data_IF_220082763196
#
_entry.id   IF_220082763196
#
_cell.length_a   1.000
_cell.length_b   1.000
_cell.length_c   1.000
_cell.angle_alpha   90.00
_cell.angle_beta   90.00
_cell.angle_gamma   90.00
#
_symmetry.space_group_name_H-M   'P 1'
#
loop_
_entity.id
_entity.type
_entity.pdbx_description
1 polymer ?
#
# COMPACT_ATOMS: atom_id res chain seq x y z
N UNK A 1 17.99 -17.49 -21.41
CA UNK A 1 17.81 -16.53 -20.76
C UNK A 1 18.89 -15.54 -20.81
N UNK A 2 19.26 -14.52 -21.82
CA UNK A 2 20.12 -13.82 -21.58
C UNK A 2 20.13 -12.62 -20.63
N UNK A 3 21.38 -13.24 -19.47
CA UNK A 3 21.60 -12.35 -18.08
C UNK A 3 21.77 -11.34 -19.13
N UNK A 4 21.60 -9.89 -19.39
CA UNK A 4 22.27 -8.60 -19.53
C UNK A 4 23.02 -8.65 -18.54
N UNK A 5 24.73 -8.44 -19.30
CA UNK A 5 25.39 -7.99 -18.61
C UNK A 5 25.23 -6.12 -17.58
N UNK A 6 25.12 -6.48 -16.33
CA UNK A 6 25.27 -5.28 -15.42
C UNK A 6 26.78 -4.65 -15.45
N UNK A 7 26.30 -3.43 -16.26
CA UNK A 7 27.44 -2.47 -16.11
C UNK A 7 26.78 -1.62 -15.01
N UNK A 8 28.46 -1.61 -13.71
CA UNK A 8 28.51 -0.66 -12.80
C UNK A 8 29.13 0.76 -13.18
N UNK A 9 28.70 1.13 -13.24
CA UNK A 9 29.47 2.70 -13.32
C UNK A 9 29.50 3.48 -12.14
N UNK A 10 30.47 4.57 -11.65
CA UNK A 10 30.49 6.02 -10.21
C UNK A 10 30.32 7.03 -11.82
N UNK A 11 29.29 8.05 -10.70
CA UNK A 11 29.23 9.53 -11.31
C UNK A 11 28.93 9.92 -10.06
N UNK A 12 29.95 11.72 -9.76
CA UNK A 12 29.12 12.79 -9.37
C UNK A 12 28.31 13.13 -9.30
N UNK A 13 27.51 13.83 -8.58
CA UNK A 13 26.23 14.55 -8.64
C UNK A 13 26.24 15.83 -7.58
N UNK A 14 26.12 16.94 -7.81
CA UNK A 14 26.35 18.03 -7.01
C UNK A 14 24.93 17.87 -5.97
N UNK A 15 24.17 17.66 -6.70
CA UNK A 15 22.60 17.34 -5.53
C UNK A 15 22.10 16.13 -6.24
N UNK A 16 21.17 15.27 -5.07
CA UNK A 16 20.52 13.70 -5.66
C UNK A 16 18.83 14.11 -5.58
N UNK A 17 18.22 13.92 -6.45
CA UNK A 17 16.93 14.01 -5.93
C UNK A 17 15.67 12.60 -6.24
N UNK A 18 15.59 12.31 -5.23
CA UNK A 18 15.23 10.85 -4.95
C UNK A 18 13.36 10.74 -5.30
N UNK A 19 12.85 10.38 -6.14
CA UNK A 19 11.42 10.37 -6.51
C UNK A 19 11.01 9.15 -6.59
N UNK A 20 11.66 7.89 -6.26
CA UNK A 20 10.32 6.89 -6.61
C UNK A 20 9.38 6.49 -6.07
N UNK A 21 8.91 7.32 -5.22
CA UNK A 21 7.71 7.31 -4.55
C UNK A 21 7.68 6.44 -3.14
N UNK A 22 5.92 5.69 -2.83
CA UNK A 22 6.15 4.88 -1.86
C UNK A 22 5.35 3.59 -2.18
N UNK A 23 4.45 4.33 -3.07
CA UNK A 23 4.08 2.26 -3.56
C UNK A 23 4.28 2.00 -4.28
N UNK A 24 5.69 1.01 -4.19
CA UNK A 24 6.49 0.18 -4.84
C UNK A 24 6.57 -0.90 -4.37
N UNK A 25 6.19 -1.32 -3.07
CA UNK A 25 6.15 -2.56 -2.35
C UNK A 25 5.01 -3.00 -1.62
N UNK A 26 4.34 -3.57 -2.19
CA UNK A 26 3.43 -4.08 -1.11
C UNK A 26 3.42 -4.89 0.09
N UNK A 27 3.07 -4.19 0.93
CA UNK A 27 2.93 -4.56 2.20
C UNK A 27 1.75 -6.33 2.72
N UNK A 28 2.33 -6.95 2.12
CA UNK A 28 1.90 -8.65 2.51
C UNK A 28 1.86 -8.94 4.48
N UNK A 29 0.45 -8.56 5.05
CA UNK A 29 0.42 -9.24 5.95
C UNK A 29 1.13 -10.81 6.31
N UNK A 30 1.37 -10.86 7.74
CA UNK A 30 1.53 -12.52 7.63
C UNK A 30 0.65 -13.19 7.90
N UNK A 31 -0.28 -14.23 7.65
CA UNK A 31 -0.92 -15.26 8.31
C UNK A 31 -0.56 -16.62 7.88
N UNK A 32 -0.04 -17.35 8.67
CA UNK A 32 0.94 -18.70 8.51
C UNK A 32 -0.42 -19.78 7.67
N UNK A 33 -1.77 -19.47 7.45
CA UNK A 33 -2.94 -19.94 6.98
C UNK A 33 -3.09 -19.72 5.23
N UNK A 34 -2.68 -18.21 4.74
CA UNK A 34 -2.98 -17.97 3.55
C UNK A 34 -2.30 -18.94 2.58
N UNK A 35 -1.29 -19.85 2.53
CA UNK A 35 -1.08 -20.66 1.23
C UNK A 35 -2.46 -21.98 1.49
N UNK A 36 -3.13 -22.11 2.54
CA UNK A 36 -4.36 -23.32 1.92
C UNK A 36 -5.16 -22.23 1.24
N UNK A 37 -5.36 -20.90 0.56
CA UNK A 37 -6.35 -20.21 -0.23
C UNK A 37 -6.02 -20.72 -1.45
N UNK A 38 -7.28 -21.59 -2.04
CA UNK A 38 -6.82 -22.10 -3.53
C UNK A 38 -7.58 -21.33 -4.83
N UNK A 39 -8.52 -19.98 -3.90
CA UNK A 39 -8.95 -19.36 -5.46
C UNK A 39 -7.62 -18.38 -5.46
N UNK A 40 -7.75 -16.90 -6.03
CA UNK A 40 -7.33 -16.31 -6.37
C UNK A 40 -6.66 -15.15 -5.04
N UNK A 41 -5.37 -14.92 -5.21
CA UNK A 41 -5.01 -13.99 -3.78
C UNK A 41 -4.00 -13.08 -4.22
N UNK A 42 -4.26 -11.58 -4.46
CA UNK A 42 -3.52 -10.44 -4.50
C UNK A 42 -3.52 -9.50 -4.32
N UNK A 43 -2.26 -8.78 -4.47
CA UNK A 43 -2.43 -7.64 -3.88
C UNK A 43 -3.21 -6.43 -4.32
N UNK A 44 -3.78 -5.36 -3.64
CA UNK A 44 -4.44 -4.10 -4.80
C UNK A 44 -2.87 -3.45 -5.86
N UNK A 45 -1.75 -3.68 -5.37
CA UNK A 45 -1.20 -3.18 -6.10
C UNK A 45 -1.33 -3.92 -7.59
N UNK A 46 -1.77 -4.96 -7.66
CA UNK A 46 -2.05 -5.97 -8.71
C UNK A 46 -3.52 -6.10 -9.71
N UNK A 47 -3.86 -5.61 -9.11
CA UNK A 47 -5.45 -5.11 -9.39
C UNK A 47 -5.42 -4.18 -10.59
N UNK A 48 -6.50 -4.47 -11.61
CA UNK A 48 -6.07 -3.80 -12.69
C UNK A 48 -7.30 -3.10 -13.71
N UNK A 49 -8.69 -4.10 -12.88
CA UNK A 49 -10.19 -3.91 -13.58
C UNK A 49 -11.11 -4.58 -13.11
N UNK A 50 -12.26 -4.08 -12.66
CA UNK A 50 -13.29 -5.03 -11.60
C UNK A 50 -14.10 -6.35 -12.88
N UNK A 51 -13.90 -6.00 -13.88
CA UNK A 51 -14.26 -6.79 -15.08
C UNK A 51 -14.11 -8.29 -14.74
N UNK A 52 -12.20 -8.28 -14.59
CA UNK A 52 -11.99 -9.75 -14.04
C UNK A 52 -12.28 -10.37 -12.90
N UNK A 53 -13.16 -9.78 -12.59
CA UNK A 53 -13.91 -10.69 -11.46
C UNK A 53 -15.58 -10.95 -11.61
N UNK A 54 -16.08 -10.56 -12.87
CA UNK A 54 -17.36 -10.95 -12.93
C UNK A 54 -17.85 -11.93 -12.32
N UNK A 55 -19.45 -11.71 -11.46
CA UNK A 55 -19.63 -13.05 -11.01
C UNK A 55 -19.40 -13.85 -9.76
N UNK A 56 -18.12 -13.59 -9.40
CA UNK A 56 -17.52 -14.00 -8.02
C UNK A 56 -17.97 -13.22 -6.93
N UNK A 57 -17.66 -13.84 -5.91
CA UNK A 57 -17.51 -13.44 -4.39
C UNK A 57 -15.96 -13.30 -4.27
N UNK A 58 -16.27 -11.63 -3.69
CA UNK A 58 -14.27 -10.96 -3.23
C UNK A 58 -14.80 -10.85 -1.68
N UNK A 59 -13.51 -10.83 -1.30
CA UNK A 59 -12.93 -10.15 -0.02
C UNK A 59 -11.69 -9.10 -0.44
N UNK A 60 -12.22 -7.42 0.00
CA UNK A 60 -11.28 -7.06 0.00
C UNK A 60 -10.46 -6.51 1.59
N UNK A 61 -9.99 -6.49 1.83
CA UNK A 61 -8.88 -6.72 3.21
C UNK A 61 -8.06 -5.30 3.09
N UNK A 62 -8.69 -4.74 3.86
CA UNK A 62 -7.77 -3.38 4.11
C UNK A 62 -8.69 -1.73 3.99
N UNK A 63 -8.77 -1.09 5.07
CA UNK A 63 -9.62 -0.11 4.97
C UNK A 63 -9.10 0.91 4.87
N UNK A 64 -8.19 1.33 3.71
CA UNK A 64 -7.70 2.16 3.42
C UNK A 64 -8.28 2.93 2.35
N UNK A 65 -7.56 3.94 1.23
CA UNK A 65 -8.41 4.05 0.06
C UNK A 65 -8.39 3.67 -1.15
N UNK A 66 -7.44 2.17 -1.28
CA UNK A 66 -7.30 1.16 -2.39
C UNK A 66 -8.52 0.11 -1.80
N UNK A 67 -8.83 -0.19 -0.40
CA UNK A 67 -9.52 -0.68 -0.20
C UNK A 67 -11.49 -0.32 -0.70
N UNK A 68 -11.23 1.32 -0.36
CA UNK A 68 -12.63 1.56 -0.70
C UNK A 68 -12.88 1.63 -2.34
N UNK A 69 -11.69 2.48 -3.25
CA UNK A 69 -11.77 2.31 -4.49
C UNK A 69 -12.37 0.92 -5.41
N UNK A 70 -11.19 -0.15 -5.16
CA UNK A 70 -11.76 -0.81 -5.60
C UNK A 70 -13.03 -1.78 -5.11
N UNK A 71 -13.42 -1.78 -3.60
CA UNK A 71 -14.57 -2.68 -3.38
C UNK A 71 -15.76 -1.22 -4.14
N UNK A 72 -15.83 -0.49 -4.42
CA UNK A 72 -16.65 0.30 -5.16
C UNK A 72 -16.64 -0.54 -6.53
N UNK A 73 -15.74 -0.56 -7.32
CA UNK A 73 -15.31 -0.62 -8.43
C UNK A 73 -16.21 -1.79 -8.77
N UNK A 74 -15.68 -2.91 -7.97
CA UNK A 74 -15.89 -4.21 -8.00
C UNK A 74 -18.25 -4.68 -7.82
N UNK A 75 -18.53 -3.54 -6.92
CA UNK A 75 -19.97 -3.62 -6.43
C UNK A 75 -20.72 -4.01 -7.81
N UNK A 76 -20.29 -2.97 -8.81
CA UNK A 76 -20.78 -3.04 -10.10
C UNK A 76 -20.64 -4.86 -11.05
N UNK A 77 -19.84 -5.59 -10.77
CA UNK A 77 -19.36 -6.71 -11.13
C UNK A 77 -19.52 -7.93 -10.36
N UNK A 78 -19.16 -7.63 -9.54
CA UNK A 78 -18.92 -9.03 -8.42
C UNK A 78 -20.49 -9.44 -8.01
N UNK A 79 -20.23 -10.58 -7.53
CA UNK A 79 -21.56 -11.13 -7.02
C UNK A 79 -22.11 -10.98 -5.34
N UNK A 80 -20.80 -11.14 -4.70
CA UNK A 80 -20.78 -9.97 -3.64
C UNK A 80 -19.44 -9.41 -3.35
N UNK A 81 -19.04 -8.71 -2.25
CA UNK A 81 -17.54 -7.87 -2.07
C UNK A 81 -18.19 -7.90 -0.47
N UNK A 82 -16.78 -8.34 0.36
CA UNK A 82 -16.87 -8.60 1.45
C UNK A 82 -15.53 -7.69 1.83
N UNK A 83 -16.09 -6.19 2.33
CA UNK A 83 -15.12 -4.99 2.53
C UNK A 83 -14.84 -5.14 3.85
N UNK A 84 -13.46 -5.84 4.22
CA UNK A 84 -13.07 -6.03 5.71
C UNK A 84 -12.19 -4.82 5.88
N UNK A 85 -12.70 -3.78 6.79
CA UNK A 85 -12.10 -2.33 7.12
C UNK A 85 -11.29 -2.15 8.47
N UNK A 86 -11.47 -3.24 9.45
CA UNK A 86 -11.42 -3.17 10.81
C UNK A 86 -10.99 -2.07 11.74
N UNK A 87 -12.88 -1.51 11.15
CA UNK A 87 -13.07 0.11 11.88
C UNK A 87 -12.51 1.16 11.51
N UNK A 88 -11.86 1.07 10.60
CA UNK A 88 -11.04 1.92 10.41
C UNK A 88 -11.79 3.48 9.49
N UNK A 89 -12.79 2.83 8.32
CA UNK A 89 -13.51 3.47 7.55
C UNK A 89 -14.88 3.42 7.36
N UNK A 90 -15.83 3.73 8.17
CA UNK A 90 -17.08 3.52 7.86
C UNK A 90 -17.94 4.24 6.87
N UNK A 91 -18.53 3.53 5.92
CA UNK A 91 -19.21 4.32 4.47
C UNK A 91 -20.51 3.61 5.15
N UNK A 92 -21.24 4.79 5.16
CA UNK A 92 -23.40 4.41 5.28
C UNK A 92 -23.44 3.65 4.02
N UNK A 93 -24.33 2.83 3.64
CA UNK A 93 -24.87 2.45 2.51
C UNK A 93 -24.12 2.26 1.28
N UNK A 94 -23.21 2.38 0.80
CA UNK A 94 -22.43 2.72 -0.09
C UNK A 94 -22.96 1.78 -1.71
N UNK A 95 -23.12 0.46 -1.45
CA UNK A 95 -23.05 -0.28 -2.59
C UNK A 95 -24.31 -1.34 -2.41
N UNK A 96 -25.18 -1.75 -3.00
CA UNK A 96 -25.95 -2.83 -3.16
C UNK A 96 -25.51 -4.20 -2.16
N UNK A 97 -24.40 -4.58 -2.81
CA UNK A 97 -23.60 -5.79 -3.06
C UNK A 97 -22.45 -6.13 -2.15
N UNK A 98 -22.12 -4.49 -1.80
CA UNK A 98 -20.84 -4.61 -0.24
C UNK A 98 -20.91 -4.98 1.18
N UNK A 99 -21.04 -5.89 1.30
CA UNK A 99 -21.08 -6.37 2.94
C UNK A 99 -19.63 -5.73 3.68
N UNK A 100 -19.78 -4.32 4.14
CA UNK A 100 -18.60 -3.79 5.22
C UNK A 100 -18.68 -4.45 6.29
N UNK A 101 -17.52 -5.14 6.78
CA UNK A 101 -17.49 -6.14 7.80
C UNK A 101 -16.16 -5.36 9.00
N UNK A 102 -16.83 -5.16 10.04
CA UNK A 102 -15.40 -4.61 11.34
C UNK A 102 -15.38 -6.19 12.08
N UNK A 103 -14.36 -6.86 11.36
CA UNK A 103 -13.68 -7.75 11.63
C UNK A 103 -12.05 -8.03 11.26
N UNK A 104 -11.71 -8.71 12.67
CA UNK A 104 -10.59 -9.28 12.31
C UNK A 104 -10.15 -10.47 11.90
N UNK A 105 -9.92 -10.79 10.97
CA UNK A 105 -9.01 -11.87 9.59
C UNK A 105 -7.95 -13.09 10.79
N UNK A 106 -8.20 -13.91 11.00
CA UNK A 106 -7.64 -14.85 11.76
C UNK A 106 -7.04 -15.93 10.86
N UNK A 107 -8.15 -16.92 10.03
CA UNK A 107 -7.56 -17.89 9.24
C UNK A 107 -7.41 -17.52 7.73
N UNK A 108 -6.97 -18.08 6.77
CA UNK A 108 -7.26 -18.66 5.53
C UNK A 108 -7.79 -19.85 5.03
N UNK A 109 -8.96 -20.63 4.83
CA UNK A 109 -9.42 -21.73 4.52
C UNK A 109 -8.97 -22.30 2.77
N UNK A 110 -9.53 -22.86 2.47
CA UNK A 110 -9.35 -23.68 0.73
C UNK A 110 -10.41 -22.87 0.00
N UNK A 111 -11.21 -21.75 0.87
CA UNK A 111 -12.38 -21.02 -0.25
C UNK A 111 -13.01 -20.19 0.60
N UNK A 112 -12.52 -19.84 1.67
CA UNK A 112 -12.84 -18.99 2.70
C UNK A 112 -12.25 -17.66 3.37
N UNK A 113 -12.49 -17.03 4.26
CA UNK A 113 -11.92 -16.51 5.31
C UNK A 113 -12.57 -16.26 6.35
N UNK A 114 -11.98 -16.83 7.67
CA UNK A 114 -12.12 -16.94 9.12
C UNK A 114 -11.75 -15.66 9.90
N UNK A 115 -12.59 -14.98 10.37
CA UNK A 115 -12.69 -13.90 11.16
C UNK A 115 -13.38 -13.42 12.11
N UNK A 116 -13.31 -12.70 13.71
CA UNK A 116 -13.59 -12.48 14.52
C UNK A 116 -14.41 -11.16 14.49
N UNK A 117 -15.46 -10.89 15.10
CA UNK A 117 -16.07 -9.31 15.39
C UNK A 117 -15.52 -9.44 16.62
N UNK A 118 -15.87 -7.85 17.05
CA UNK A 118 -15.90 -6.96 18.18
C UNK A 118 -16.36 -7.80 19.38
N UNK A 119 -17.02 -8.78 19.41
CA UNK A 119 -17.96 -9.32 20.34
C UNK A 119 -17.26 -11.19 20.36
N UNK A 120 -16.07 -11.16 19.67
CA UNK A 120 -15.38 -11.93 19.36
C UNK A 120 -15.97 -13.68 18.73
N UNK A 121 -17.18 -13.35 18.03
CA UNK A 121 -17.84 -14.32 17.15
C UNK A 121 -17.37 -14.81 16.13
N UNK A 122 -17.01 -16.15 15.63
CA UNK A 122 -16.23 -16.47 14.64
C UNK A 122 -17.33 -16.46 13.71
N UNK A 123 -16.74 -16.27 12.19
CA UNK A 123 -17.57 -15.87 11.45
C UNK A 123 -16.72 -16.35 10.07
N UNK A 124 -17.10 -16.83 9.45
CA UNK A 124 -16.91 -17.39 7.60
C UNK A 124 -17.69 -16.80 7.05
N UNK A 125 -16.78 -16.53 5.78
CA UNK A 125 -16.97 -15.41 4.62
C UNK A 125 -15.99 -16.07 3.30
N UNK A 126 -17.42 -17.14 2.81
CA UNK A 126 -16.98 -17.85 1.69
C UNK A 126 -16.82 -16.84 0.30
N UNK A 127 -15.27 -16.87 -0.20
CA UNK A 127 -14.77 -16.37 -1.26
C UNK A 127 -14.21 -16.86 -2.64
N UNK A 128 -14.43 -16.58 -3.68
CA UNK A 128 -13.07 -17.16 -4.67
C UNK A 128 -12.12 -16.16 -5.22
N UNK A 129 -12.17 -15.09 -4.68
CA UNK A 129 -10.85 -14.17 -4.95
C UNK A 129 -10.66 -13.21 -3.61
N UNK A 130 -9.31 -12.83 -2.86
CA UNK A 130 -8.98 -12.24 -2.16
C UNK A 130 -7.85 -10.69 -2.39
N UNK A 131 -8.55 -9.40 -2.30
CA UNK A 131 -7.28 -8.58 -2.30
C UNK A 131 -7.08 -7.98 -1.43
N UNK A 132 -5.65 -8.11 -1.34
CA UNK A 132 -5.22 -7.47 -0.07
C UNK A 132 -4.59 -6.05 -0.21
N UNK A 133 -5.52 -5.30 0.17
CA UNK A 133 -5.83 -3.60 0.19
C UNK A 133 -5.02 -3.18 1.63
N UNK A 134 -3.71 -3.66 1.45
CA UNK A 134 -2.96 -3.83 3.03
C UNK A 134 -1.79 -2.42 3.29
N UNK A 135 -1.75 -1.81 2.00
CA UNK A 135 -0.79 -1.38 1.83
C UNK A 135 0.47 -1.02 1.32
N UNK A 136 1.56 -0.29 1.10
CA UNK A 136 3.23 -0.80 1.06
C UNK A 136 3.72 -0.56 2.37
N UNK A 137 4.94 -0.80 1.97
CA UNK A 137 6.35 -0.41 2.64
C UNK A 137 7.55 0.47 1.85
N UNK A 138 7.79 1.32 2.58
CA UNK A 138 9.39 2.15 1.55
C UNK A 138 10.44 0.83 1.40
N UNK A 139 10.64 1.20 0.48
CA UNK A 139 12.06 0.23 -0.67
C UNK A 139 12.87 1.33 -0.62
N UNK A 140 14.09 2.05 0.28
CA UNK A 140 15.25 2.39 0.03
C UNK A 140 16.66 1.82 0.07
N UNK A 141 16.54 0.18 -0.46
CA UNK A 141 17.59 -0.75 -0.32
C UNK A 141 18.48 -0.15 -1.71
N UNK A 142 18.31 0.48 -2.15
CA UNK A 142 19.22 1.51 -2.92
C UNK A 142 20.17 2.85 -2.51
N UNK A 143 19.56 3.26 -1.16
CA UNK A 143 20.05 4.36 -0.86
C UNK A 143 21.22 3.54 0.45
N UNK A 144 22.52 4.24 0.39
CA UNK A 144 23.32 3.31 1.36
C UNK A 144 22.84 4.09 2.67
N UNK A 145 22.93 2.81 3.45
CA UNK A 145 22.87 3.11 4.97
C UNK A 145 23.81 3.98 5.64
N UNK A 146 24.78 4.41 5.35
CA UNK A 146 25.50 5.38 5.92
C UNK A 146 25.06 6.75 5.48
N UNK A 147 24.47 6.98 4.70
CA UNK A 147 23.53 8.47 4.41
C UNK A 147 22.63 8.70 5.73
N UNK A 148 22.46 8.17 6.73
CA UNK A 148 21.45 8.61 7.86
C UNK A 148 20.01 8.12 7.88
N UNK A 149 19.35 7.77 6.61
CA UNK A 149 18.35 7.50 5.88
C UNK A 149 17.90 6.01 6.41
N UNK A 150 16.48 6.37 7.18
CA UNK A 150 15.85 4.57 7.69
C UNK A 150 14.43 4.98 7.38
N UNK A 151 14.44 4.14 6.84
CA UNK A 151 12.55 3.30 6.74
C UNK A 151 12.52 2.70 7.32
N UNK A 152 10.99 2.62 8.22
CA UNK A 152 10.44 2.30 9.43
C UNK A 152 9.44 1.24 9.00
N UNK A 153 9.57 -0.09 10.14
CA UNK A 153 8.09 -0.62 9.68
C UNK A 153 6.81 -0.30 9.73
N UNK A 154 6.70 1.41 10.68
CA UNK A 154 5.53 2.01 10.81
C UNK A 154 5.22 2.40 9.30
N UNK A 155 6.20 2.60 8.86
CA UNK A 155 5.78 3.95 7.33
C UNK A 155 6.34 5.17 8.01
N UNK A 156 7.18 5.15 8.39
CA UNK A 156 7.89 6.50 8.37
C UNK A 156 9.24 6.63 8.29
N UNK A 157 9.74 7.50 7.76
CA UNK A 157 11.50 7.94 7.52
C UNK A 157 12.17 8.42 8.29
N UNK A 158 12.77 8.00 9.23
CA UNK A 158 13.82 9.18 9.79
C UNK A 158 15.24 9.67 9.38
N UNK A 159 15.63 10.48 9.61
CA UNK A 159 16.71 11.43 9.19
C UNK A 159 16.49 12.15 7.94
N UNK A 160 15.30 12.93 7.93
CA UNK A 160 14.90 13.55 7.16
C UNK A 160 14.43 15.11 7.74
N UNK A 161 14.76 16.18 7.40
CA UNK A 161 14.11 17.72 7.43
C UNK A 161 13.17 17.60 6.93
N UNK A 162 12.16 17.99 7.11
CA UNK A 162 10.88 18.12 7.03
C UNK A 162 9.73 17.69 5.91
N UNK A 163 10.25 16.11 6.33
CA UNK A 163 10.19 14.62 5.28
C UNK A 163 10.62 14.77 4.13
N UNK A 164 11.79 15.71 3.89
CA UNK A 164 12.46 15.89 2.46
C UNK A 164 13.65 16.10 2.58
N UNK A 165 14.72 16.61 2.87
CA UNK A 165 16.27 16.51 3.18
C UNK A 165 16.47 16.02 4.11
N UNK A 166 17.70 15.33 3.38
CA UNK A 166 18.70 14.47 4.11
C UNK A 166 19.17 15.48 5.06
N UNK A 167 19.09 15.01 6.78
CA UNK A 167 20.18 16.06 7.47
C UNK A 167 21.75 15.80 7.56
N UNK A 168 22.01 14.51 7.32
CA UNK A 168 23.34 13.97 7.18
C UNK A 168 23.79 14.48 5.86
N UNK A 169 23.01 14.26 5.03
CA UNK A 169 23.43 14.50 3.31
C UNK A 169 22.55 15.50 3.06
N UNK A 170 22.73 17.02 3.28
CA UNK A 170 21.96 18.16 2.82
C UNK A 170 22.20 18.43 0.96
N UNK A 171 22.64 17.59 0.24
CA UNK A 171 22.61 17.63 -1.23
C UNK A 171 21.91 16.41 -1.94
N UNK A 172 20.65 15.74 -0.69
CA UNK A 172 20.06 14.63 -1.11
C UNK A 172 18.42 15.35 -0.37
N UNK A 173 17.56 15.07 -1.29
CA UNK A 173 16.29 15.14 -1.09
C UNK A 173 15.04 13.86 -1.36
N UNK A 174 14.16 13.30 -0.79
CA UNK A 174 13.18 12.80 -1.28
C UNK A 174 11.98 13.32 -0.95
N UNK A 175 11.54 12.89 -2.29
CA UNK A 175 10.24 13.45 -2.77
C UNK A 175 9.40 12.00 -2.37
N UNK A 176 7.92 12.94 -2.14
CA UNK A 176 6.67 11.99 -1.78
C UNK A 176 6.47 10.75 -1.35
N UNK A 177 7.56 10.89 0.36
CA UNK A 177 7.42 10.30 1.33
C UNK A 177 6.60 10.54 2.16
N UNK A 178 5.76 11.40 2.24
CA UNK A 178 5.24 11.78 3.50
C UNK A 178 3.28 10.56 3.35
N UNK A 179 3.08 10.14 5.01
CA UNK A 179 1.90 9.80 4.76
C UNK A 179 0.50 10.73 5.26
N UNK A 180 -0.50 10.67 4.79
CA UNK A 180 -1.52 10.55 5.16
C UNK A 180 -1.97 12.25 5.07
N UNK A 181 -1.32 12.82 3.93
CA UNK A 181 -1.21 13.99 3.33
C UNK A 181 -1.98 14.16 1.94
N UNK A 182 -2.38 15.56 1.70
CA UNK A 182 -3.45 15.76 0.03
C UNK A 182 -1.55 15.47 -0.78
N UNK A 183 -1.71 14.69 -1.80
CA UNK A 183 -0.46 14.12 -2.37
C UNK A 183 -0.11 15.68 -3.42
N UNK A 184 -1.39 16.12 -3.99
CA UNK A 184 -0.72 17.04 -5.33
C UNK A 184 -0.03 18.67 -4.34
N UNK A 185 -0.69 18.99 -3.63
CA UNK A 185 -0.31 20.19 -2.90
C UNK A 185 0.49 20.22 -2.17
N UNK A 186 0.97 19.14 -1.37
CA UNK A 186 2.30 19.30 -0.40
C UNK A 186 3.36 18.34 -1.65
N UNK A 187 3.34 17.97 -2.43
CA UNK A 187 4.51 18.11 -3.25
C UNK A 187 4.75 19.05 -4.10
N UNK A 188 3.72 19.66 -4.40
CA UNK A 188 4.31 20.77 -5.21
C UNK A 188 4.70 22.47 -4.20
N UNK A 189 4.55 21.82 -2.80
CA UNK A 189 5.29 22.89 -2.01
C UNK A 189 6.49 22.35 -1.57
N UNK A 190 7.00 20.85 -1.80
CA UNK A 190 7.72 20.55 -1.90
C UNK A 190 9.38 21.12 -2.76
N UNK A 191 8.65 20.87 -3.93
CA UNK A 191 8.81 21.08 -4.93
C UNK A 191 9.46 22.78 -5.19
N UNK A 192 8.77 24.21 -4.81
CA UNK A 192 8.98 25.13 -4.41
C UNK A 192 9.86 25.40 -3.33
N UNK A 193 9.61 24.98 -2.33
CA UNK A 193 10.70 24.36 -1.11
C UNK A 193 11.70 24.25 -1.69
N UNK A 194 12.23 23.64 -2.51
CA UNK A 194 13.71 22.95 -2.91
C UNK A 194 14.58 23.98 -3.38
N UNK A 195 13.24 24.16 -4.64
CA UNK A 195 13.70 25.20 -5.92
C UNK A 195 14.03 26.64 -5.67
N UNK A 196 12.88 27.31 -4.84
CA UNK A 196 13.09 28.75 -4.54
C UNK A 196 13.89 29.08 -3.37
N UNK A 197 13.88 28.39 -2.45
CA UNK A 197 14.98 28.87 -1.23
C UNK A 197 16.01 28.18 -1.19
N UNK A 198 16.67 27.98 -2.51
CA UNK A 198 18.05 27.35 -2.87
C UNK A 198 18.64 26.46 -1.87
N UNK A 199 17.77 25.84 -1.84
CA UNK A 199 18.27 24.52 0.01
C UNK A 199 19.62 23.97 -0.62
N UNK A 200 20.16 23.98 -1.98
CA UNK A 200 21.35 23.20 -2.15
C UNK A 200 22.73 24.46 -2.47
N UNK A 201 22.27 25.33 -1.89
CA UNK A 201 23.51 26.41 -2.19
C UNK A 201 24.04 27.29 -1.23
#
# INVERSE_FOLDING_TARGET
KDIKKRYEFTQSFDVILICTGRYSVPHWPKYDTMKKFKGKLLHSHDYRQPEDYIGQRIAVIGGGLSGVDISQECSHHCKEVIFVNNGKMRFQNMFPNVQQVDVKVEEFTENSIIAHDNDGNRIEYQVDTIIMATGYVYNLKFVDPNVGIKANPDGTIDGLYRHLINIEQPSMALFAVSNRVLPLPLYHQQVIFVFEKNVFH
#
